data_IF_648645495060
#
_entry.id   IF_648645495060
#
_cell.length_a   1.000
_cell.length_b   1.000
_cell.length_c   1.000
_cell.angle_alpha   90.00
_cell.angle_beta   90.00
_cell.angle_gamma   90.00
#
_symmetry.space_group_name_H-M   'P 1'
#
loop_
_entity.id
_entity.type
_entity.pdbx_description
1 polymer ?
#
# COMPACT_ATOMS: atom_id res chain seq x y z
N UNK A 1 24.69 17.59 7.10
CA UNK A 1 24.49 17.47 8.64
C UNK A 1 23.74 16.77 8.95
N UNK A 2 23.56 16.04 9.83
CA UNK A 2 22.23 15.14 10.12
C UNK A 2 21.98 15.71 11.63
N UNK A 3 20.94 16.09 11.63
CA UNK A 3 20.09 16.66 12.66
C UNK A 3 19.26 15.81 13.52
N UNK A 4 19.52 15.54 14.30
CA UNK A 4 18.79 14.23 15.43
C UNK A 4 17.71 14.47 16.03
N UNK A 5 17.27 15.53 15.75
CA UNK A 5 15.77 16.41 16.10
C UNK A 5 15.06 16.11 15.05
N UNK A 6 15.21 15.27 13.85
CA UNK A 6 14.52 15.26 13.18
C UNK A 6 14.12 13.41 12.93
N UNK A 7 14.68 12.74 13.70
CA UNK A 7 14.67 11.06 13.47
C UNK A 7 13.91 10.78 14.23
N UNK A 8 12.85 10.45 13.56
CA UNK A 8 11.66 9.88 14.38
C UNK A 8 11.71 8.70 14.47
N UNK A 9 12.69 7.71 14.29
CA UNK A 9 13.09 6.41 14.30
C UNK A 9 14.26 6.41 15.70
N UNK A 10 14.47 7.22 16.43
CA UNK A 10 15.17 7.85 17.47
C UNK A 10 14.62 6.60 18.88
N UNK A 11 12.96 7.61 18.62
CA UNK A 11 12.45 7.26 20.22
C UNK A 11 11.33 6.34 20.15
N UNK A 12 11.46 5.38 21.03
CA UNK A 12 10.01 4.57 20.75
C UNK A 12 8.56 4.96 20.06
N UNK A 13 8.25 6.22 20.76
CA UNK A 13 7.02 6.67 20.60
C UNK A 13 7.39 7.05 18.34
N UNK A 14 8.27 7.52 18.65
CA UNK A 14 8.49 8.13 17.26
C UNK A 14 8.76 6.88 16.16
N UNK A 15 9.42 5.83 16.39
CA UNK A 15 9.48 4.41 15.69
C UNK A 15 7.76 3.85 15.33
N UNK A 16 6.77 3.75 16.54
CA UNK A 16 5.58 2.94 16.81
C UNK A 16 5.01 3.89 15.46
N UNK A 17 5.06 5.39 15.88
CA UNK A 17 4.37 6.34 15.07
C UNK A 17 4.52 6.42 13.19
N UNK A 18 5.86 6.15 13.26
CA UNK A 18 6.26 6.04 11.79
C UNK A 18 5.71 5.06 11.23
N UNK A 19 5.74 3.61 11.91
CA UNK A 19 5.61 2.31 11.40
C UNK A 19 3.89 2.51 11.08
N UNK A 20 3.27 2.87 11.75
CA UNK A 20 2.01 2.97 11.85
C UNK A 20 1.36 3.90 10.66
N UNK A 21 1.81 5.18 10.45
CA UNK A 21 1.90 6.17 9.30
C UNK A 21 2.20 5.13 7.86
N UNK A 22 3.30 4.46 8.05
CA UNK A 22 3.47 3.77 7.08
C UNK A 22 2.38 3.00 6.47
N UNK A 23 1.72 2.37 7.43
CA UNK A 23 0.88 1.43 7.36
C UNK A 23 -0.49 2.06 6.47
N UNK A 24 -0.90 3.11 7.21
CA UNK A 24 -1.67 4.15 6.80
C UNK A 24 -1.67 4.57 5.26
N UNK A 25 -0.84 4.76 4.59
CA UNK A 25 0.01 5.55 3.76
C UNK A 25 -0.02 4.07 2.56
N UNK A 26 -0.23 2.63 3.29
CA UNK A 26 -0.02 1.56 2.53
C UNK A 26 -1.60 1.17 2.44
N UNK A 27 -2.59 1.17 3.39
CA UNK A 27 -3.82 0.54 2.82
C UNK A 27 -4.92 1.92 2.42
N UNK A 28 -4.16 2.76 2.26
CA UNK A 28 -5.17 4.17 1.58
C UNK A 28 -5.31 3.67 -0.27
N UNK A 29 -4.40 3.01 -1.05
CA UNK A 29 -4.21 2.32 -2.12
C UNK A 29 -5.85 1.02 -2.01
N UNK A 30 -5.17 -0.05 -1.21
CA UNK A 30 -6.00 -1.02 -1.33
C UNK A 30 -7.45 -0.80 -0.95
N UNK A 31 -7.58 0.05 0.15
CA UNK A 31 -9.25 0.56 0.18
C UNK A 31 -9.77 1.05 -1.38
N UNK A 32 -8.97 2.22 -1.46
CA UNK A 32 -9.12 2.97 -2.82
C UNK A 32 -9.77 1.50 -3.69
N UNK A 33 -8.95 0.76 -3.80
CA UNK A 33 -8.89 0.07 -5.17
C UNK A 33 -10.28 -1.34 -4.73
N UNK A 34 -10.56 -1.62 -3.88
CA UNK A 34 -11.18 -3.27 -3.30
C UNK A 34 -12.86 -2.35 -2.91
N UNK A 35 -12.35 -1.15 -2.18
CA UNK A 35 -13.81 -0.47 -1.99
C UNK A 35 -14.63 0.46 -2.91
N UNK A 36 -13.75 1.80 -2.72
CA UNK A 36 -14.16 2.77 -3.30
C UNK A 36 -14.62 2.20 -4.90
N UNK A 37 -13.23 1.87 -6.08
CA UNK A 37 -13.51 1.75 -7.35
C UNK A 37 -14.20 0.66 -7.93
N UNK A 38 -14.60 -0.75 -6.31
CA UNK A 38 -15.54 -1.79 -6.55
C UNK A 38 -17.08 -0.74 -7.05
N UNK A 39 -17.53 -0.06 -5.89
CA UNK A 39 -18.52 0.15 -5.71
C UNK A 39 -18.67 1.54 -6.95
N UNK A 40 -18.32 2.11 -7.43
CA UNK A 40 -18.34 2.84 -8.78
C UNK A 40 -18.58 1.94 -10.02
N UNK A 41 -17.82 0.87 -9.88
CA UNK A 41 -18.02 -0.23 -11.11
C UNK A 41 -19.24 -0.52 -11.06
N UNK A 42 -19.69 -0.65 -10.16
CA UNK A 42 -21.39 -1.05 -9.41
C UNK A 42 -22.32 -0.46 -10.06
N UNK A 43 -21.89 0.76 -9.55
CA UNK A 43 -23.15 1.56 -10.11
C UNK A 43 -22.89 1.86 -11.69
N UNK A 44 -21.48 1.66 -12.26
CA UNK A 44 -21.70 1.94 -13.71
C UNK A 44 -21.90 0.59 -14.59
N UNK A 45 -22.85 -0.04 -13.56
CA UNK A 45 -23.66 -1.68 -13.94
C UNK A 45 -22.96 -2.84 -14.66
N UNK A 46 -21.44 -2.69 -13.75
CA UNK A 46 -20.96 -4.14 -14.24
C UNK A 46 -21.40 -5.18 -13.31
N UNK A 47 -21.26 -6.56 -13.55
CA UNK A 47 -21.58 -7.26 -13.31
C UNK A 47 -20.76 -8.31 -12.23
N UNK A 48 -21.68 -9.07 -10.85
CA UNK A 48 -20.94 -9.20 -9.98
C UNK A 48 -19.51 -10.17 -10.30
N UNK A 49 -19.63 -10.78 -11.25
CA UNK A 49 -18.86 -11.77 -12.24
C UNK A 49 -17.71 -10.97 -12.12
N UNK A 50 -17.61 -10.31 -13.00
CA UNK A 50 -16.67 -9.32 -13.22
C UNK A 50 -15.75 -8.19 -11.85
N UNK A 51 -16.52 -7.96 -11.48
CA UNK A 51 -15.93 -7.04 -9.90
C UNK A 51 -15.61 -8.04 -8.84
N UNK A 52 -15.92 -9.19 -8.85
CA UNK A 52 -15.39 -10.58 -8.17
C UNK A 52 -13.74 -10.89 -8.74
N UNK A 53 -13.75 -10.80 -10.42
CA UNK A 53 -12.54 -11.25 -10.96
C UNK A 53 -11.60 -9.94 -10.56
N UNK A 54 -12.30 -8.91 -10.96
CA UNK A 54 -11.35 -7.75 -10.41
C UNK A 54 -10.57 -7.47 -8.78
N UNK A 55 -11.36 -7.57 -8.24
CA UNK A 55 -10.87 -7.76 -6.78
C UNK A 55 -10.25 -8.76 -6.53
N UNK A 56 -10.65 -10.70 -6.94
CA UNK A 56 -9.59 -11.18 -7.19
C UNK A 56 -8.28 -11.25 -7.42
N UNK A 57 -8.37 -10.59 -8.46
CA UNK A 57 -6.63 -9.99 -9.09
C UNK A 57 -5.94 -8.80 -8.70
N UNK A 58 -6.54 -8.34 -7.84
CA UNK A 58 -6.20 -6.95 -6.65
C UNK A 58 -5.14 -8.25 -5.98
N UNK A 59 -5.76 -9.01 -5.30
CA UNK A 59 -5.11 -9.56 -4.22
C UNK A 59 -4.27 -11.10 -4.57
N UNK A 60 -4.37 -11.42 -5.88
CA UNK A 60 -3.27 -11.86 -6.49
C UNK A 60 -1.74 -11.55 -6.47
N UNK A 61 -1.40 -10.69 -6.41
CA UNK A 61 0.15 -10.46 -5.74
C UNK A 61 -0.04 -10.33 -4.47
N UNK A 62 -0.34 -10.57 -3.69
CA UNK A 62 -0.17 -10.60 -2.32
C UNK A 62 -0.28 -11.85 -1.95
N UNK A 63 -0.68 -12.74 -2.90
CA UNK A 63 -0.63 -14.22 -2.37
C UNK A 63 0.61 -14.59 -2.51
N UNK A 64 1.59 -13.87 -3.51
CA UNK A 64 3.13 -14.21 -3.18
C UNK A 64 4.16 -13.63 -2.98
N UNK A 65 3.77 -12.06 -2.06
CA UNK A 65 4.29 -11.61 -1.42
C UNK A 65 5.71 -12.09 -1.40
N UNK A 66 5.42 -13.46 -0.68
CA UNK A 66 6.99 -14.06 0.10
C UNK A 66 7.68 -13.82 -1.34
N UNK A 67 7.77 -13.41 -2.43
CA UNK A 67 8.64 -13.67 -3.36
C UNK A 67 9.48 -12.71 -3.51
N UNK A 68 8.96 -11.61 -3.46
CA UNK A 68 9.16 -10.33 -2.84
C UNK A 68 11.05 -9.81 -1.71
N UNK A 69 10.43 -10.95 -0.69
CA UNK A 69 11.80 -10.84 0.47
C UNK A 69 13.16 -10.70 -0.12
N UNK A 70 13.81 -11.96 -0.92
CA UNK A 70 14.71 -12.25 -1.74
C UNK A 70 14.97 -10.29 -2.43
N UNK A 71 14.13 -10.19 -3.12
CA UNK A 71 14.06 -9.30 -4.09
C UNK A 71 14.85 -7.51 -3.33
N UNK A 72 13.85 -7.29 -2.09
CA UNK A 72 14.19 -6.70 -1.30
C UNK A 72 15.44 -6.52 -0.24
N UNK A 73 15.93 -7.40 -0.14
CA UNK A 73 16.78 -7.99 0.63
C UNK A 73 18.50 -7.91 -0.36
N UNK A 74 18.48 -8.17 -1.65
CA UNK A 74 19.26 -8.22 -2.80
C UNK A 74 19.49 -7.08 -3.03
N UNK A 75 18.19 -6.18 -3.81
CA UNK A 75 18.37 -5.11 -4.82
C UNK A 75 18.15 -3.52 -4.12
N UNK A 76 18.91 -3.95 -2.92
CA UNK A 76 18.75 -2.71 -2.27
C UNK A 76 19.84 -1.01 -2.62
N UNK A 77 19.71 0.34 -2.85
CA UNK A 77 20.52 1.09 -2.46
C UNK A 77 21.05 1.58 -1.44
N UNK A 78 22.20 1.04 -1.77
CA UNK A 78 23.48 1.93 -0.20
C UNK A 78 22.97 3.54 0.18
N UNK A 79 22.91 4.26 -0.95
CA UNK A 79 22.86 5.39 -1.22
C UNK A 79 21.38 6.16 -0.86
N UNK A 80 20.41 5.57 -0.67
CA UNK A 80 19.39 5.58 -0.16
C UNK A 80 18.53 5.18 1.36
N UNK A 81 19.97 4.01 1.64
CA UNK A 81 19.12 3.83 2.28
C UNK A 81 18.53 1.92 2.10
N UNK A 82 18.52 1.07 2.16
CA UNK A 82 18.45 0.12 1.74
C UNK A 82 17.00 -0.20 1.26
N UNK A 83 16.36 -0.39 2.62
CA UNK A 83 15.06 -0.63 3.05
C UNK A 83 14.06 0.66 2.32
N UNK A 84 14.15 1.96 2.80
CA UNK A 84 13.82 3.08 2.19
C UNK A 84 13.57 3.52 0.87
N UNK A 85 14.80 3.26 0.05
CA UNK A 85 14.49 3.63 -1.19
C UNK A 85 13.81 2.62 -2.54
N UNK A 86 13.29 1.10 -1.33
CA UNK A 86 12.57 0.70 -1.89
C UNK A 86 10.96 1.09 -1.60
N UNK A 87 10.70 1.61 -0.29
CA UNK A 87 9.74 2.50 0.03
C UNK A 87 8.98 3.34 -0.91
N UNK A 88 10.28 4.63 -0.89
CA UNK A 88 9.92 5.50 -2.00
C UNK A 88 9.99 5.40 -2.96
N UNK A 89 10.40 4.32 -3.78
CA UNK A 89 10.22 3.76 -5.16
C UNK A 89 8.72 3.08 -5.45
N UNK A 90 8.14 2.46 -4.53
CA UNK A 90 7.23 1.77 -4.07
C UNK A 90 6.18 3.16 -4.05
N UNK A 91 5.79 4.00 -3.53
CA UNK A 91 5.38 4.98 -3.69
C UNK A 91 4.99 5.78 -4.54
N UNK A 92 6.38 6.14 -5.44
CA UNK A 92 6.32 7.28 -6.71
C UNK A 92 5.32 5.97 -7.59
N UNK A 93 5.95 4.98 -7.86
CA UNK A 93 5.09 3.85 -9.15
C UNK A 93 3.25 4.00 -8.51
N UNK A 94 3.20 4.07 -7.16
CA UNK A 94 1.52 3.60 -7.01
C UNK A 94 0.59 4.85 -7.40
N UNK A 95 1.73 6.29 -6.96
CA UNK A 95 1.44 7.64 -7.60
C UNK A 95 0.79 7.72 -8.88
N UNK A 96 2.21 6.97 -9.98
CA UNK A 96 1.90 6.86 -11.10
C UNK A 96 0.92 5.89 -11.92
N UNK A 97 0.91 4.93 -10.99
CA UNK A 97 -0.57 3.81 -11.36
C UNK A 97 -1.82 4.44 -11.45
N UNK A 98 -2.17 4.78 -10.30
CA UNK A 98 -3.20 5.64 -9.43
C UNK A 98 -3.71 6.96 -10.43
N UNK A 99 -2.77 7.68 -11.30
CA UNK A 99 -2.76 8.58 -12.26
C UNK A 99 -2.63 8.01 -13.51
N UNK A 100 -2.37 7.44 -14.11
CA UNK A 100 -2.33 6.31 -15.21
C UNK A 100 -4.07 5.79 -15.21
N UNK A 101 -4.27 4.78 -14.05
CA UNK A 101 -5.69 4.41 -13.64
C UNK A 101 -6.55 5.20 -14.28
N UNK A 102 -6.61 6.73 -13.54
CA UNK A 102 -7.77 7.70 -13.51
C UNK A 102 -7.88 8.33 -15.09
N UNK A 103 -6.95 7.84 -16.45
CA UNK A 103 -6.89 8.15 -17.56
C UNK A 103 -8.00 7.07 -18.16
N UNK A 104 -8.49 5.77 -17.74
CA UNK A 104 -8.72 5.23 -18.41
C UNK A 104 -9.78 4.52 -18.04
N UNK A 105 -11.00 4.98 -18.93
CA UNK A 105 -12.11 4.17 -18.84
C UNK A 105 -12.38 2.96 -18.45
N UNK A 106 -12.43 2.23 -17.37
CA UNK A 106 -13.34 0.77 -17.15
C UNK A 106 -14.26 -0.04 -17.61
N UNK A 107 -15.12 1.48 -18.49
CA UNK A 107 -16.28 0.46 -18.79
C UNK A 107 -16.22 0.07 -20.51
N UNK A 108 -14.68 0.60 -21.32
CA UNK A 108 -14.97 0.48 -22.31
C UNK A 108 -13.56 -0.44 -22.01
N UNK A 109 -12.82 -0.34 -21.07
CA UNK A 109 -11.22 -1.10 -21.34
C UNK A 109 -10.72 -1.91 -19.84
N UNK A 110 -12.12 -2.41 -19.55
CA UNK A 110 -11.93 -2.78 -17.87
C UNK A 110 -10.60 -3.88 -17.64
N UNK A 111 -10.31 -4.81 -18.79
CA UNK A 111 -9.07 -5.61 -18.58
C UNK A 111 -7.46 -4.36 -18.59
N UNK A 112 -7.50 -3.84 -18.86
CA UNK A 112 -6.11 -2.68 -18.97
C UNK A 112 -6.55 -2.43 -17.58
N UNK A 113 -7.45 -1.54 -17.42
CA UNK A 113 -7.57 -0.81 -15.96
C UNK A 113 -7.38 -1.77 -15.21
N UNK A 114 -7.51 -3.64 -15.07
CA UNK A 114 -7.15 -4.03 -14.36
C UNK A 114 -5.94 -4.24 -14.26
N UNK A 115 -5.65 -3.93 -15.03
CA UNK A 115 -4.00 -4.64 -15.07
C UNK A 115 -3.05 -3.97 -14.64
N UNK A 116 -3.10 -2.15 -14.44
CA UNK A 116 -2.81 -1.48 -14.19
C UNK A 116 -2.84 -1.03 -13.05
N UNK A 117 -4.25 -1.30 -12.27
CA UNK A 117 -5.20 -1.75 -11.15
C UNK A 117 -3.90 -2.93 -9.94
N UNK A 118 -3.83 -4.03 -10.65
CA UNK A 118 -2.87 -5.12 -10.29
C UNK A 118 -1.40 -5.05 -9.98
N UNK A 119 -0.73 -3.85 -11.49
CA UNK A 119 0.55 -3.53 -11.22
C UNK A 119 0.88 -2.77 -9.98
N UNK A 120 0.01 -2.33 -9.97
CA UNK A 120 0.10 -0.79 -8.00
C UNK A 120 -0.40 -1.93 -6.77
N UNK A 121 -1.29 -2.93 -7.21
CA UNK A 121 -1.29 -3.86 -6.05
C UNK A 121 -0.36 -4.82 -5.20
N UNK A 122 0.51 -5.17 -6.79
CA UNK A 122 1.95 -6.08 -6.34
C UNK A 122 3.18 -5.17 -5.94
N UNK A 123 2.91 -3.83 -6.77
CA UNK A 123 4.05 -2.56 -5.60
C UNK A 123 3.36 -2.63 -4.50
N UNK A 124 2.54 -2.34 -4.33
CA UNK A 124 2.28 -2.46 -3.00
C UNK A 124 2.24 -3.09 -1.79
N UNK A 125 2.51 -4.79 -2.28
CA UNK A 125 2.81 -5.53 -1.85
C UNK A 125 4.09 -5.84 -1.84
N UNK A 126 5.08 -5.70 -2.88
CA UNK A 126 6.63 -4.91 -2.44
C UNK A 126 6.97 -4.31 -1.15
N UNK A 127 5.96 -2.62 -1.28
CA UNK A 127 6.38 -1.87 -0.18
C UNK A 127 6.07 -2.36 1.44
N UNK A 128 5.34 -3.46 1.01
CA UNK A 128 4.38 -4.39 2.74
C UNK A 128 5.64 -4.70 2.78
N UNK A 129 6.54 -5.75 2.21
CA UNK A 129 7.80 -6.51 2.47
C UNK A 129 9.21 -5.52 2.86
N UNK A 130 8.55 -4.24 1.96
CA UNK A 130 9.95 -3.58 2.76
C UNK A 130 9.46 -2.72 4.03
N UNK A 131 9.04 -2.62 4.19
CA UNK A 131 8.23 -1.90 5.45
C UNK A 131 8.65 -2.85 6.59
N UNK A 132 7.91 -3.85 6.55
CA UNK A 132 8.17 -5.01 7.16
C UNK A 132 9.62 -5.58 8.03
N UNK A 133 10.72 -5.46 6.64
CA UNK A 133 11.86 -5.74 6.80
C UNK A 133 12.38 -4.30 7.63
N UNK A 134 11.74 -3.25 7.43
CA UNK A 134 12.42 -2.04 7.91
C UNK A 134 12.23 -2.19 9.93
N UNK A 135 10.82 -2.42 9.93
CA UNK A 135 9.78 -2.75 11.33
C UNK A 135 11.18 -3.75 12.02
N UNK A 136 10.95 -4.99 11.51
CA UNK A 136 12.34 -6.08 12.35
C UNK A 136 13.38 -5.26 12.56
N UNK A 137 14.03 -4.64 11.87
CA UNK A 137 15.15 -4.12 11.90
C UNK A 137 15.48 -2.72 12.97
N UNK A 138 13.87 -2.08 13.58
CA UNK A 138 14.12 -0.25 13.63
C UNK A 138 13.38 -0.99 15.54
N UNK A 139 12.45 -1.94 15.50
CA UNK A 139 11.49 -2.28 16.50
C UNK A 139 12.65 -3.07 17.57
N UNK A 140 12.09 -2.84 18.47
CA UNK A 140 13.24 -3.22 19.73
C UNK A 140 12.11 -4.81 20.10
N UNK A 141 13.01 -5.84 20.44
CA UNK A 141 11.85 -6.78 20.96
C UNK A 141 10.74 -6.52 21.58
N UNK A 142 10.57 -5.76 22.89
CA UNK A 142 9.55 -5.37 23.52
C UNK A 142 8.37 -4.81 23.20
N UNK A 143 9.26 -3.85 21.88
CA UNK A 143 8.21 -3.01 20.74
C UNK A 143 7.32 -3.74 19.69
N UNK A 144 7.81 -5.05 19.29
CA UNK A 144 7.54 -5.79 18.18
C UNK A 144 5.75 -5.73 18.02
N UNK A 145 5.69 -6.22 19.89
CA UNK A 145 3.69 -6.77 19.73
C UNK A 145 3.14 -5.36 19.55
N UNK A 146 3.65 -4.37 20.36
CA UNK A 146 2.92 -3.11 20.04
C UNK A 146 2.83 -2.27 18.64
N UNK A 147 3.87 -2.29 17.77
CA UNK A 147 4.34 -2.07 17.03
C UNK A 147 3.53 -2.92 15.62
N UNK A 148 3.38 -4.07 15.80
CA UNK A 148 2.89 -4.81 15.24
C UNK A 148 1.13 -4.69 14.90
N UNK A 149 0.66 -4.43 16.27
CA UNK A 149 -0.74 -4.10 16.45
C UNK A 149 -0.99 -2.83 15.84
N UNK A 150 0.02 -1.87 15.92
CA UNK A 150 -0.20 -0.17 15.59
C UNK A 150 -0.14 -0.09 13.99
N UNK A 151 0.54 -1.40 13.59
CA UNK A 151 1.06 -1.23 11.91
C UNK A 151 -0.79 -1.99 11.35
N UNK A 152 -1.06 -3.02 11.90
CA UNK A 152 -2.14 -3.47 11.77
C UNK A 152 -3.51 -2.22 11.56
N UNK A 153 -3.45 -1.62 12.53
CA UNK A 153 -4.35 -0.84 12.75
C UNK A 153 -4.34 0.37 12.25
N UNK A 154 -2.76 0.78 11.59
CA UNK A 154 -2.71 1.86 10.32
C UNK A 154 -3.95 1.05 8.90
N UNK A 155 -3.03 0.20 8.83
CA UNK A 155 -3.59 -0.49 7.64
C UNK A 155 -4.92 -0.23 7.10
N UNK A 156 -5.89 -1.26 8.52
CA UNK A 156 -7.18 -0.67 8.65
C UNK A 156 -8.11 0.44 8.52
N UNK A 157 -7.14 1.50 9.04
CA UNK A 157 -7.39 2.99 8.84
C UNK A 157 -7.21 3.43 7.55
N UNK A 158 -6.06 3.54 7.21
CA UNK A 158 -5.81 3.71 5.75
C UNK A 158 -7.07 2.96 4.63
N UNK A 159 -7.07 1.50 4.82
CA UNK A 159 -8.10 0.93 4.19
C UNK A 159 -9.61 1.67 3.89
N UNK A 160 -10.24 1.89 5.50
CA UNK A 160 -11.36 2.67 5.63
C UNK A 160 -11.36 4.65 5.01
N UNK A 161 -10.21 4.73 5.08
CA UNK A 161 -10.12 6.45 4.72
C UNK A 161 -10.15 5.99 3.03
N UNK A 162 -9.15 4.88 2.55
CA UNK A 162 -9.14 5.19 0.90
C UNK A 162 -10.38 4.66 0.28
N UNK A 163 -11.03 3.99 1.07
CA UNK A 163 -12.35 2.95 0.61
C UNK A 163 -13.53 3.79 0.98
N UNK A 164 -14.45 3.98 2.53
CA UNK A 164 -15.84 4.69 2.73
C UNK A 164 -15.38 6.27 2.77
N UNK A 165 -14.24 6.54 3.20
CA UNK A 165 -13.65 8.02 2.86
C UNK A 165 -13.97 9.00 1.72
N UNK A 166 -13.10 7.86 0.71
CA UNK A 166 -12.97 8.46 -0.61
C UNK A 166 -14.58 8.48 -1.00
N UNK A 167 -15.36 7.46 -0.70
CA UNK A 167 -16.92 7.59 -1.67
C UNK A 167 -17.34 8.77 -0.72
N UNK A 168 -16.94 8.80 0.65
CA UNK A 168 -18.19 10.00 1.08
C UNK A 168 -17.94 11.49 0.56
N UNK A 169 -15.98 11.59 0.23
CA UNK A 169 -15.95 12.92 -0.27
C UNK A 169 -16.03 13.28 -1.86
N UNK A 170 -16.73 11.82 -2.31
CA UNK A 170 -16.91 11.66 -4.04
C UNK A 170 -18.56 11.81 -4.12
N UNK A 171 -19.26 12.48 -2.86
CA UNK A 171 -20.89 12.27 -2.86
C UNK A 171 -21.24 11.08 -3.14
N UNK A 172 -20.80 9.74 -2.86
CA UNK A 172 -21.54 8.34 -3.48
C UNK A 172 -21.86 7.69 -2.71
#
# INVERSE_FOLDING_TARGET
>A
VYNPAVNLLATKWGRLTAFFLLYVTEGLPLGFAASAIAVYMRRGGLGVDEMGAFIAALYAPWAIKWAFGPIVDLLGSRRLGHRRGWILFAQAILILTLLVASTIDYSTNLSTFTAVMVLGSGVSALQDVAIDALAVSRLKEEERGLGNGLMFAGAYLGQALGGSGMLYVAGA
#
